data_IF_726110994638
#
_entry.id   IF_726110994638
#
_cell.length_a   1.000
_cell.length_b   1.000
_cell.length_c   1.000
_cell.angle_alpha   90.00
_cell.angle_beta   90.00
_cell.angle_gamma   90.00
#
_symmetry.space_group_name_H-M   'P 1'
#
loop_
_entity.id
_entity.type
_entity.pdbx_description
1 polymer ?
#
# COMPACT_ATOMS: atom_id res chain seq x y z
N UNK A 1 -56.06 -21.55 50.43
CA UNK A 1 -54.76 -22.27 49.78
C UNK A 1 -54.35 -21.32 48.67
N UNK A 2 -55.39 -21.55 47.62
CA UNK A 2 -54.92 -21.53 46.02
C UNK A 2 -54.77 -20.05 46.15
N UNK A 3 -55.53 -18.93 46.54
CA UNK A 3 -55.25 -17.45 46.63
C UNK A 3 -54.06 -16.98 47.07
N UNK A 4 -53.49 -17.48 48.30
CA UNK A 4 -52.70 -17.10 48.56
C UNK A 4 -51.47 -17.06 47.34
N UNK A 5 -51.21 -18.28 47.19
CA UNK A 5 -49.99 -18.66 46.17
C UNK A 5 -50.06 -17.99 45.09
N UNK A 6 -51.18 -17.30 44.41
CA UNK A 6 -50.76 -16.14 43.09
C UNK A 6 -50.87 -15.07 43.73
N UNK A 7 -51.10 -14.41 45.23
CA UNK A 7 -50.45 -12.88 45.30
C UNK A 7 -48.90 -13.46 45.56
N UNK A 8 -48.38 -14.35 46.27
CA UNK A 8 -46.78 -14.55 46.24
C UNK A 8 -46.50 -14.34 45.17
N UNK A 9 -46.60 -15.24 44.02
CA UNK A 9 -46.51 -15.36 42.33
C UNK A 9 -46.11 -13.82 41.86
N UNK A 10 -47.27 -13.12 41.72
CA UNK A 10 -47.24 -11.78 41.82
C UNK A 10 -46.35 -10.85 41.95
N UNK A 11 -45.88 -10.93 43.25
CA UNK A 11 -44.86 -9.50 43.82
C UNK A 11 -43.48 -10.23 43.47
N UNK A 12 -43.03 -11.85 43.36
CA UNK A 12 -42.32 -11.89 42.56
C UNK A 12 -41.53 -11.45 41.20
N UNK A 13 -42.92 -11.19 40.83
CA UNK A 13 -42.01 -11.23 39.17
C UNK A 13 -42.09 -9.02 38.81
N UNK A 14 -42.59 -8.10 40.29
CA UNK A 14 -42.57 -7.17 40.43
C UNK A 14 -40.96 -6.45 40.66
N UNK A 15 -40.20 -7.83 41.09
CA UNK A 15 -38.62 -7.79 41.29
C UNK A 15 -37.97 -7.42 40.37
N UNK A 16 -37.92 -8.31 39.00
CA UNK A 16 -36.95 -8.79 38.16
C UNK A 16 -37.06 -7.31 37.10
N UNK A 17 -37.46 -6.34 37.25
CA UNK A 17 -37.44 -5.24 36.24
C UNK A 17 -36.43 -3.96 36.59
N UNK A 18 -35.32 -4.21 37.59
CA UNK A 18 -34.48 -2.92 37.90
C UNK A 18 -33.57 -3.00 36.81
N UNK A 19 -33.46 -2.42 35.39
CA UNK A 19 -32.18 -2.32 34.50
C UNK A 19 -31.58 -1.39 35.53
N UNK A 20 -30.28 -1.43 35.70
CA UNK A 20 -29.34 -0.81 36.08
C UNK A 20 -29.02 0.11 35.39
N UNK A 21 -29.71 1.60 35.83
CA UNK A 21 -29.51 2.54 35.08
C UNK A 21 -28.55 3.36 35.25
N UNK A 22 -27.21 2.61 35.44
CA UNK A 22 -25.84 3.22 36.09
C UNK A 22 -25.09 3.08 34.49
N UNK A 23 -25.18 1.95 33.52
CA UNK A 23 -24.56 1.63 32.58
C UNK A 23 -25.03 2.57 31.66
N UNK A 24 -24.99 3.60 31.51
CA UNK A 24 -25.64 3.99 29.92
C UNK A 24 -24.18 4.01 28.76
N UNK A 25 -24.35 3.41 28.02
CA UNK A 25 -22.90 2.93 27.39
C UNK A 25 -23.49 4.25 25.88
N UNK A 26 -24.03 5.09 26.40
CA UNK A 26 -24.69 6.27 24.93
C UNK A 26 -24.19 7.56 25.32
N UNK A 27 -24.28 8.33 24.90
CA UNK A 27 -23.70 9.78 25.17
C UNK A 27 -24.61 10.87 26.12
N UNK A 28 -24.88 11.01 27.28
CA UNK A 28 -25.48 11.46 28.34
C UNK A 28 -26.20 12.90 27.13
N UNK A 29 -27.94 13.14 27.35
CA UNK A 29 -28.55 14.04 27.12
C UNK A 29 -27.93 15.52 27.49
N UNK A 30 -27.16 16.11 28.27
CA UNK A 30 -25.81 17.06 28.45
C UNK A 30 -24.76 16.90 27.53
N UNK A 31 -24.28 15.55 26.99
CA UNK A 31 -23.07 15.97 25.92
C UNK A 31 -23.82 16.04 24.88
N UNK A 32 -24.93 15.52 24.64
CA UNK A 32 -25.77 15.91 23.41
C UNK A 32 -26.06 17.10 22.80
N UNK A 33 -26.47 18.17 24.03
CA UNK A 33 -27.53 19.28 23.85
C UNK A 33 -25.85 20.40 23.98
N UNK A 34 -24.90 20.14 24.75
CA UNK A 34 -23.91 21.10 25.08
C UNK A 34 -23.28 21.55 23.74
N UNK A 35 -22.94 22.89 24.03
CA UNK A 35 -21.84 23.41 22.74
C UNK A 35 -20.81 22.77 22.81
N UNK A 36 -19.90 22.57 21.86
CA UNK A 36 -18.92 22.20 21.55
C UNK A 36 -17.96 22.69 21.88
N UNK A 37 -17.01 22.22 22.44
CA UNK A 37 -15.85 22.77 23.37
C UNK A 37 -14.30 21.62 23.11
N UNK A 38 -13.34 22.39 23.24
CA UNK A 38 -11.97 21.26 23.21
C UNK A 38 -11.48 21.44 25.14
N UNK A 39 -11.51 20.88 25.46
CA UNK A 39 -11.08 20.46 27.05
C UNK A 39 -9.17 20.57 27.29
N UNK A 40 -8.99 19.60 25.84
CA UNK A 40 -7.57 19.82 25.96
C UNK A 40 -7.03 20.02 24.54
N UNK A 41 -5.99 20.69 24.07
CA UNK A 41 -5.99 21.31 22.37
C UNK A 41 -5.58 20.25 21.81
N UNK A 42 -4.97 20.17 20.66
CA UNK A 42 -4.63 19.24 19.73
C UNK A 42 -2.96 19.62 19.99
N UNK A 43 -2.37 18.47 19.57
CA UNK A 43 -1.02 18.45 20.57
C UNK A 43 -0.59 17.40 19.52
N UNK A 44 0.79 16.81 19.71
CA UNK A 44 1.37 15.85 19.22
C UNK A 44 2.86 15.65 20.44
N UNK A 45 2.97 14.31 20.62
CA UNK A 45 3.88 13.74 21.44
C UNK A 45 5.50 14.14 21.60
N UNK A 46 5.96 14.73 20.12
CA UNK A 46 7.01 15.03 19.43
C UNK A 46 7.01 16.38 17.88
N UNK A 47 7.86 17.48 18.01
CA UNK A 47 7.46 17.91 16.87
C UNK A 47 8.64 17.68 15.63
N UNK A 48 9.45 16.30 15.91
CA UNK A 48 10.40 15.64 15.02
C UNK A 48 10.65 14.48 14.85
N UNK A 49 10.43 13.36 13.89
CA UNK A 49 10.49 11.80 13.73
C UNK A 49 11.50 11.33 13.05
N UNK A 50 12.12 10.19 13.36
CA UNK A 50 12.97 9.35 12.69
C UNK A 50 12.25 8.00 12.41
N UNK A 51 11.03 7.99 11.09
CA UNK A 51 10.75 6.81 10.90
C UNK A 51 11.63 5.67 10.57
N UNK A 52 12.73 6.21 9.88
CA UNK A 52 13.50 4.76 9.74
C UNK A 52 13.57 4.28 11.07
N UNK A 53 14.04 4.61 12.28
CA UNK A 53 14.03 4.20 13.50
C UNK A 53 12.80 3.53 14.11
N UNK A 54 11.73 3.24 13.68
CA UNK A 54 10.60 2.68 14.27
C UNK A 54 10.04 3.51 15.55
N UNK A 55 10.24 5.03 15.14
CA UNK A 55 9.52 6.13 15.30
C UNK A 55 8.02 6.31 15.44
N UNK A 56 7.14 6.45 15.91
CA UNK A 56 5.54 7.31 15.44
C UNK A 56 5.14 8.60 16.28
N UNK A 57 4.82 9.07 15.35
CA UNK A 57 3.96 10.28 15.45
C UNK A 57 2.47 9.85 16.81
N UNK A 58 2.64 10.52 18.25
CA UNK A 58 1.03 10.41 18.56
C UNK A 58 0.27 11.45 18.43
N UNK A 59 -0.53 11.72 18.43
CA UNK A 59 -2.13 12.86 18.38
C UNK A 59 -2.44 12.71 19.96
N UNK A 60 -3.14 14.12 20.01
CA UNK A 60 -3.61 14.04 21.61
C UNK A 60 -4.52 15.28 21.34
N UNK A 61 -5.63 15.34 21.61
CA UNK A 61 -6.95 16.07 22.57
C UNK A 61 -8.12 15.55 23.13
N UNK A 62 -8.43 16.44 23.50
CA UNK A 62 -9.79 15.91 24.60
C UNK A 62 -10.69 17.18 24.00
N UNK A 63 -11.97 16.19 24.23
CA UNK A 63 -13.12 17.29 24.15
C UNK A 63 -14.42 17.15 25.10
N UNK A 64 -15.34 18.03 25.24
CA UNK A 64 -16.64 17.72 26.07
C UNK A 64 -17.34 17.02 25.92
N UNK A 65 -17.31 16.54 24.13
CA UNK A 65 -18.40 15.21 23.94
C UNK A 65 -18.08 14.42 22.91
N UNK A 66 -18.85 13.42 22.66
CA UNK A 66 -18.07 12.04 21.47
C UNK A 66 -18.22 13.26 20.31
N UNK A 67 -17.00 13.04 19.08
CA UNK A 67 -17.52 13.84 17.92
C UNK A 67 -16.65 13.15 16.92
N UNK A 68 -17.09 13.45 15.82
CA UNK A 68 -16.35 13.20 14.49
C UNK A 68 -15.42 13.77 14.33
N UNK A 69 -14.00 13.04 14.40
CA UNK A 69 -12.45 13.89 14.14
C UNK A 69 -12.16 13.51 12.73
N UNK A 70 -10.81 14.35 12.36
CA UNK A 70 -10.51 13.96 11.08
C UNK A 70 -8.93 14.65 11.36
N UNK A 71 -7.54 13.85 11.04
CA UNK A 71 -6.34 14.14 11.45
C UNK A 71 -5.78 14.17 9.59
N UNK A 72 -5.64 15.26 9.37
CA UNK A 72 -5.41 15.32 7.67
C UNK A 72 -3.48 15.37 8.09
N UNK A 73 -2.77 14.73 7.64
CA UNK A 73 -1.20 15.27 8.03
C UNK A 73 -0.92 15.57 5.94
N UNK A 74 -0.32 16.71 6.21
CA UNK A 74 0.07 16.60 4.58
C UNK A 74 1.64 17.19 4.67
N UNK A 75 2.55 16.51 4.18
CA UNK A 75 3.78 17.09 3.46
C UNK A 75 3.61 18.48 2.51
N UNK A 76 4.83 19.09 3.19
CA UNK A 76 5.00 20.61 2.92
C UNK A 76 5.75 20.26 1.49
N UNK A 77 6.39 19.73 0.89
CA UNK A 77 6.99 19.37 -0.23
C UNK A 77 6.85 18.01 -1.25
N UNK A 78 6.22 17.36 -0.50
CA UNK A 78 5.55 15.94 -1.19
C UNK A 78 4.12 15.70 -1.75
N UNK A 79 3.76 16.81 -0.89
CA UNK A 79 2.19 16.95 -0.66
C UNK A 79 1.44 14.91 -0.62
N UNK A 80 2.68 14.47 0.30
CA UNK A 80 2.15 13.25 0.53
C UNK A 80 0.91 13.29 1.46
N UNK A 81 -0.35 12.87 2.16
CA UNK A 81 -1.78 12.40 2.62
C UNK A 81 -1.20 11.74 3.29
N UNK A 82 -1.53 11.68 4.77
CA UNK A 82 -2.47 10.79 5.51
C UNK A 82 -3.73 11.15 6.45
N UNK A 83 -4.50 10.27 5.95
CA UNK A 83 -6.06 10.41 6.88
C UNK A 83 -5.79 9.82 7.96
N UNK A 84 -6.08 9.80 9.11
CA UNK A 84 -6.72 9.74 10.62
C UNK A 84 -7.98 10.27 10.71
N UNK A 85 -8.97 9.31 11.29
CA UNK A 85 -10.46 9.15 11.39
C UNK A 85 -10.92 8.35 12.46
N UNK A 86 -12.00 9.30 13.60
CA UNK A 86 -12.32 8.50 14.56
C UNK A 86 -13.65 9.25 14.89
N UNK A 87 -14.59 8.37 16.27
CA UNK A 87 -15.72 8.93 16.83
C UNK A 87 -15.47 8.49 18.05
N UNK A 88 -15.11 9.51 18.88
CA UNK A 88 -14.46 9.78 20.63
C UNK A 88 -14.18 11.17 21.25
N UNK A 89 -14.41 11.28 22.48
CA UNK A 89 -13.99 11.99 23.27
C UNK A 89 -12.51 12.64 23.15
N UNK A 90 -11.52 11.82 22.94
CA UNK A 90 -10.59 12.07 23.03
C UNK A 90 -10.05 11.43 21.79
N UNK A 91 -8.59 11.93 21.38
CA UNK A 91 -7.67 11.43 20.40
C UNK A 91 -6.51 11.28 21.30
N UNK A 92 -5.76 10.03 21.27
CA UNK A 92 -4.39 9.54 22.12
C UNK A 92 -4.00 8.35 21.64
N UNK A 93 -3.04 8.24 21.89
CA UNK A 93 -2.17 6.72 21.33
C UNK A 93 -2.93 5.17 21.11
N UNK A 94 -4.53 5.21 21.23
CA UNK A 94 -5.42 4.18 21.08
C UNK A 94 -5.62 4.81 19.63
N UNK A 95 -6.30 5.44 19.16
CA UNK A 95 -6.57 5.57 17.94
C UNK A 95 -5.88 6.71 16.70
N UNK A 96 -4.97 7.55 17.33
CA UNK A 96 -3.93 8.36 16.68
C UNK A 96 -2.74 8.45 16.46
N UNK A 97 -2.43 7.12 15.80
CA UNK A 97 -0.83 6.82 15.76
C UNK A 97 -0.44 7.30 14.16
N UNK A 98 0.46 8.24 13.90
CA UNK A 98 0.79 7.91 12.68
C UNK A 98 2.89 7.56 12.80
N UNK A 99 2.57 6.16 11.53
CA UNK A 99 4.20 5.85 11.30
C UNK A 99 4.98 5.93 10.11
N UNK A 100 4.25 6.94 9.49
CA UNK A 100 5.08 7.80 8.26
C UNK A 100 3.90 7.19 7.08
N UNK A 101 3.27 6.38 7.50
CA UNK A 101 2.58 5.72 6.35
C UNK A 101 2.05 6.86 5.64
N UNK A 102 1.48 6.93 4.40
CA UNK A 102 0.63 8.02 3.95
C UNK A 102 -0.61 7.10 3.29
N UNK A 103 -1.95 7.66 2.81
CA UNK A 103 -3.11 7.30 2.90
C UNK A 103 -3.13 7.79 1.15
N UNK A 104 -2.70 8.58 0.30
CA UNK A 104 -2.72 9.17 -0.85
C UNK A 104 -1.38 9.51 -1.07
N UNK A 105 -0.69 8.81 -2.09
CA UNK A 105 0.71 8.51 -2.64
C UNK A 105 0.60 10.61 -3.69
N UNK A 106 1.94 10.79 -3.39
CA UNK A 106 3.16 9.93 -3.15
C UNK A 106 3.60 9.90 -1.47
N UNK A 107 4.76 9.55 -1.46
CA UNK A 107 5.01 8.70 0.03
C UNK A 107 5.54 10.03 0.78
N UNK A 108 4.99 10.13 1.80
CA UNK A 108 5.74 11.54 2.53
C UNK A 108 7.65 11.06 2.50
N UNK A 109 8.09 12.51 2.59
CA UNK A 109 9.86 12.83 2.52
C UNK A 109 10.59 13.38 3.87
N UNK A 110 11.43 13.38 4.11
CA UNK A 110 12.70 13.96 5.13
C UNK A 110 12.11 15.79 4.49
N UNK A 111 10.75 16.08 5.67
CA UNK A 111 10.30 17.00 5.19
C UNK A 111 9.09 18.12 6.52
N UNK A 112 8.86 18.89 6.78
CA UNK A 112 7.78 19.77 7.53
C UNK A 112 6.54 19.30 7.03
N UNK A 113 5.36 18.39 7.78
CA UNK A 113 4.56 17.96 7.60
C UNK A 113 3.58 18.63 8.44
N UNK A 114 2.26 18.80 7.88
CA UNK A 114 1.15 19.97 8.86
C UNK A 114 0.37 18.81 8.93
N UNK A 115 -0.06 18.99 10.28
CA UNK A 115 -1.67 17.83 10.88
C UNK A 115 -2.45 18.61 11.03
N UNK A 116 -3.52 18.97 10.55
CA UNK A 116 -4.85 19.14 10.69
C UNK A 116 -5.71 18.80 11.39
N UNK A 117 -6.52 18.86 12.35
CA UNK A 117 -7.42 18.29 13.19
C UNK A 117 -8.82 19.57 12.55
N UNK A 118 -9.32 18.76 12.09
CA UNK A 118 -10.93 19.28 11.88
C UNK A 118 -12.02 18.20 12.58
N UNK A 119 -13.22 19.06 13.20
CA UNK A 119 -14.10 17.97 13.55
C UNK A 119 -15.70 18.54 12.67
N UNK A 120 -16.39 17.64 12.21
CA UNK A 120 -17.54 17.65 11.95
C UNK A 120 -18.54 18.34 12.89
N UNK A 121 -19.13 19.37 11.52
CA UNK A 121 -20.00 20.56 12.28
C UNK A 121 -19.31 21.52 13.14
N UNK A 122 -18.00 21.68 12.85
CA UNK A 122 -17.26 23.02 13.48
C UNK A 122 -16.11 23.36 12.61
N UNK A 123 -16.98 24.98 12.66
CA UNK A 123 -15.89 25.43 11.22
C UNK A 123 -14.18 25.77 11.91
N UNK A 124 -13.98 25.78 12.78
CA UNK A 124 -12.47 25.89 13.27
C UNK A 124 -11.64 24.43 13.06
N UNK A 125 -10.56 25.11 13.10
CA UNK A 125 -9.57 23.70 12.76
C UNK A 125 -8.01 23.83 13.30
N UNK A 126 -7.49 22.89 14.17
CA UNK A 126 -6.51 22.81 14.77
C UNK A 126 -5.25 22.95 13.94
N UNK A 127 -3.87 22.74 13.64
CA UNK A 127 -2.95 22.68 13.51
C UNK A 127 -1.52 22.07 14.41
N UNK A 128 -1.26 21.31 14.38
CA UNK A 128 0.50 20.77 14.59
C UNK A 128 1.43 20.85 13.39
N UNK A 129 2.63 20.80 13.94
CA UNK A 129 4.00 20.97 12.83
C UNK A 129 4.55 19.89 12.97
N UNK A 130 5.12 18.48 12.78
CA UNK A 130 5.83 17.69 13.01
C UNK A 130 6.98 17.54 11.74
N UNK A 131 8.43 17.51 12.14
CA UNK A 131 9.64 17.75 11.10
C UNK A 131 9.43 15.88 11.00
N UNK A 132 9.47 15.24 9.83
CA UNK A 132 10.03 14.11 9.43
C UNK A 132 11.71 14.08 8.81
N UNK A 133 12.42 13.25 10.21
CA UNK A 133 13.84 13.51 9.78
C UNK A 133 14.22 12.32 9.18
N UNK A 134 13.81 11.38 8.82
CA UNK A 134 13.69 9.94 8.02
C UNK A 134 12.85 9.32 7.55
N UNK A 135 12.80 9.01 6.64
CA UNK A 135 11.73 8.40 6.18
C UNK A 135 11.15 6.81 6.80
N UNK A 136 10.01 6.16 6.24
CA UNK A 136 9.66 5.02 6.44
C UNK A 136 10.34 3.52 6.37
N UNK A 137 11.17 3.53 6.46
CA UNK A 137 11.31 1.70 5.75
C UNK A 137 10.56 0.57 5.74
N UNK A 138 10.21 0.28 4.07
CA UNK A 138 9.56 -0.68 4.47
C UNK A 138 10.60 -2.38 4.66
N UNK A 139 10.18 -2.97 4.97
CA UNK A 139 10.75 -4.47 5.32
C UNK A 139 10.63 -5.38 4.32
N UNK A 140 11.99 -4.93 3.49
CA UNK A 140 11.71 -6.20 2.47
C UNK A 140 12.71 -5.82 1.58
N UNK A 141 12.83 -6.81 0.21
CA UNK A 141 14.16 -6.59 -0.71
C UNK A 141 13.58 -5.54 -1.88
N UNK A 142 13.92 -4.57 -2.03
CA UNK A 142 13.54 -3.49 -2.91
C UNK A 142 14.60 -4.01 -4.50
N UNK A 143 13.27 -4.13 -5.58
CA UNK A 143 14.05 -4.75 -6.72
C UNK A 143 14.59 -3.51 -7.37
N UNK A 144 13.80 -2.48 -7.41
CA UNK A 144 13.53 -1.37 -8.07
C UNK A 144 12.87 -0.21 -7.41
N UNK A 145 13.84 1.09 -7.25
CA UNK A 145 13.33 2.28 -7.03
C UNK A 145 13.78 3.08 -7.96
N UNK A 146 14.33 3.22 -8.85
CA UNK A 146 14.95 3.66 -10.15
C UNK A 146 15.79 5.22 -9.78
N UNK A 147 15.86 5.15 -8.28
CA UNK A 147 16.88 6.95 -7.90
C UNK A 147 18.10 6.67 -8.20
N UNK A 148 18.62 5.32 -8.15
CA UNK A 148 20.40 5.48 -9.00
C UNK A 148 20.07 5.30 -10.48
N UNK A 149 19.00 5.70 -11.62
CA UNK A 149 18.64 4.67 -12.98
C UNK A 149 19.15 3.72 -12.94
N UNK A 150 19.13 3.42 -13.72
CA UNK A 150 19.14 1.80 -14.63
C UNK A 150 20.50 1.16 -14.02
N UNK A 151 20.09 0.20 -13.37
CA UNK A 151 21.33 -1.18 -12.75
C UNK A 151 21.89 -1.47 -14.18
N UNK A 152 23.08 -1.90 -14.59
CA UNK A 152 23.72 -2.26 -15.39
C UNK A 152 23.59 -3.54 -15.83
N UNK A 153 23.18 -4.23 -14.38
CA UNK A 153 22.70 -5.88 -14.99
C UNK A 153 21.28 -5.88 -15.68
N UNK A 154 20.88 -5.04 -15.29
CA UNK A 154 19.59 -5.14 -15.80
C UNK A 154 19.78 -4.86 -17.67
N UNK A 155 18.55 -5.79 -18.18
CA UNK A 155 18.56 -5.71 -19.91
C UNK A 155 17.14 -5.58 -20.23
N UNK A 156 17.45 -5.04 -21.24
CA UNK A 156 15.72 -4.00 -21.65
C UNK A 156 15.79 -5.00 -23.02
N UNK A 157 14.52 -5.07 -23.76
CA UNK A 157 14.43 -5.61 -25.18
C UNK A 157 13.38 -4.90 -25.40
N UNK A 158 13.49 -4.45 -27.00
CA UNK A 158 12.55 -3.68 -27.74
C UNK A 158 11.32 -4.66 -28.74
N UNK A 159 10.51 -5.21 -28.65
CA UNK A 159 10.23 -6.12 -29.76
C UNK A 159 10.27 -5.81 -30.96
N UNK A 160 10.50 -6.45 -32.52
CA UNK A 160 10.91 -5.81 -33.34
C UNK A 160 9.42 -5.68 -34.30
N UNK A 161 9.70 -4.14 -34.90
CA UNK A 161 8.81 -3.46 -35.09
C UNK A 161 7.93 -2.94 -34.40
N UNK A 162 7.95 -2.49 -32.99
CA UNK A 162 7.63 -1.81 -31.80
C UNK A 162 8.53 -0.93 -31.93
N UNK A 163 8.00 0.12 -31.09
CA UNK A 163 9.20 1.73 -30.63
C UNK A 163 8.45 1.34 -29.22
N UNK A 164 9.48 1.51 -27.89
CA UNK A 164 9.79 1.68 -27.04
C UNK A 164 10.68 2.75 -26.38
N UNK A 165 10.06 3.55 -25.58
CA UNK A 165 10.54 4.74 -24.65
C UNK A 165 11.10 4.13 -23.56
N UNK A 166 11.97 3.91 -22.55
CA UNK A 166 12.42 3.52 -21.15
C UNK A 166 13.26 4.79 -20.71
N UNK A 167 12.54 5.17 -20.12
CA UNK A 167 13.09 6.44 -19.54
C UNK A 167 13.05 6.55 -18.12
N UNK A 168 14.20 6.76 -17.07
CA UNK A 168 13.97 7.51 -15.74
C UNK A 168 13.75 8.81 -15.66
N UNK A 169 12.43 9.52 -15.50
CA UNK A 169 12.44 10.40 -15.56
C UNK A 169 12.54 11.03 -13.93
N UNK A 170 12.77 12.51 -13.42
CA UNK A 170 12.56 13.06 -11.90
C UNK A 170 11.24 13.76 -11.92
N UNK A 171 10.96 13.93 -10.92
CA UNK A 171 9.60 14.64 -10.99
C UNK A 171 9.59 14.80 -9.54
N UNK A 172 8.92 15.80 -8.67
CA UNK A 172 8.82 15.84 -7.80
C UNK A 172 7.70 15.36 -6.39
N UNK A 173 6.75 15.07 -7.93
CA UNK A 173 5.51 13.92 -7.94
C UNK A 173 5.57 12.71 -7.94
N UNK A 174 7.15 11.90 -7.89
CA UNK A 174 7.21 10.81 -7.74
C UNK A 174 6.70 10.29 -6.61
N UNK A 175 6.25 8.80 -6.47
CA UNK A 175 5.52 8.16 -5.79
C UNK A 175 6.53 8.27 -4.40
N UNK A 176 7.40 7.74 -4.66
CA UNK A 176 8.72 7.47 -3.81
C UNK A 176 9.61 7.95 -4.06
N UNK A 177 10.16 8.53 -3.54
CA UNK A 177 11.84 9.27 -3.73
C UNK A 177 11.97 10.61 -4.77
N UNK A 178 12.56 10.53 -5.63
CA UNK A 178 12.19 11.93 -7.23
C UNK A 178 12.42 10.92 -8.07
N UNK A 179 12.10 9.70 -8.29
CA UNK A 179 12.25 9.19 -9.52
C UNK A 179 11.45 7.92 -9.87
N UNK A 180 11.01 7.83 -11.03
CA UNK A 180 10.72 6.53 -11.75
C UNK A 180 10.59 6.36 -13.21
N UNK A 181 10.34 5.04 -13.22
CA UNK A 181 10.58 4.74 -14.46
C UNK A 181 9.52 4.92 -15.63
N UNK A 182 9.41 5.81 -16.43
CA UNK A 182 8.34 5.61 -17.82
C UNK A 182 8.92 5.10 -18.65
N UNK A 183 7.39 3.94 -19.05
CA UNK A 183 7.50 3.45 -20.52
C UNK A 183 6.44 4.05 -20.99
N UNK A 184 6.64 4.32 -22.72
CA UNK A 184 5.80 4.36 -23.66
C UNK A 184 6.31 3.99 -24.84
N UNK A 185 5.03 2.98 -25.79
CA UNK A 185 5.66 2.50 -26.69
C UNK A 185 4.55 2.39 -27.88
N UNK A 186 4.28 2.31 -29.15
CA UNK A 186 3.55 1.78 -30.06
C UNK A 186 3.87 0.15 -30.15
N UNK A 187 3.02 -0.53 -30.56
CA UNK A 187 3.10 -1.96 -30.85
C UNK A 187 2.83 -2.08 -32.31
N UNK A 188 3.17 -2.51 -33.33
CA UNK A 188 3.01 -3.18 -34.74
C UNK A 188 2.21 -4.39 -35.13
N UNK A 189 2.48 -5.14 -34.41
CA UNK A 189 1.55 -6.66 -34.87
C UNK A 189 1.23 -7.65 -33.67
N UNK A 190 1.53 -7.43 -32.72
CA UNK A 190 1.59 -8.34 -31.21
C UNK A 190 1.25 -7.43 -30.55
N UNK A 191 1.36 -7.72 -28.94
CA UNK A 191 0.49 -7.36 -27.53
C UNK A 191 1.95 -6.31 -27.49
N UNK A 192 3.04 -7.00 -27.31
CA UNK A 192 4.30 -7.25 -26.62
C UNK A 192 5.01 -5.78 -27.25
N UNK A 193 5.74 -4.94 -26.45
CA UNK A 193 5.72 -3.23 -26.85
C UNK A 193 7.36 -3.46 -26.50
N UNK A 194 7.77 -3.72 -25.31
CA UNK A 194 8.88 -4.50 -24.51
C UNK A 194 9.00 -4.59 -23.09
N UNK A 195 10.40 -5.27 -22.83
CA UNK A 195 10.47 -5.61 -21.79
C UNK A 195 11.87 -5.09 -20.70
N UNK A 196 11.57 -5.21 -19.85
CA UNK A 196 13.24 -4.94 -18.31
C UNK A 196 13.29 -5.85 -17.96
N UNK A 197 14.49 -6.89 -17.78
CA UNK A 197 14.90 -7.65 -16.46
C UNK A 197 15.45 -7.38 -15.54
N UNK A 198 15.19 -7.72 -14.37
CA UNK A 198 15.70 -7.98 -13.30
C UNK A 198 16.01 -9.35 -12.62
N UNK A 199 17.38 -9.55 -12.98
CA UNK A 199 18.13 -10.52 -12.68
C UNK A 199 18.49 -10.45 -10.90
N UNK A 200 18.52 -11.68 -10.45
CA UNK A 200 19.02 -11.79 -8.89
C UNK A 200 20.02 -11.47 -8.73
N UNK A 201 21.42 -11.48 -9.74
CA UNK A 201 22.37 -11.46 -9.84
C UNK A 201 22.76 -9.99 -9.75
N UNK A 202 21.31 -8.93 -10.06
CA UNK A 202 22.24 -7.54 -9.86
C UNK A 202 22.12 -7.03 -8.51
N UNK A 203 21.64 -7.68 -7.45
CA UNK A 203 21.40 -8.20 -5.94
C UNK A 203 22.50 -9.13 -5.19
N UNK A 204 23.21 -9.44 -6.28
CA UNK A 204 25.10 -10.29 -5.36
C UNK A 204 24.42 -11.84 -5.55
N UNK A 205 23.64 -12.04 -5.56
CA UNK A 205 23.33 -13.74 -4.95
C UNK A 205 22.25 -14.28 -6.62
N UNK A 206 22.71 -15.48 -6.60
CA UNK A 206 22.21 -16.48 -8.06
C UNK A 206 20.25 -16.22 -8.16
N UNK A 207 20.16 -16.19 -6.76
CA UNK A 207 18.39 -16.40 -6.44
C UNK A 207 17.98 -15.03 -5.57
N UNK A 208 17.23 -14.50 -5.67
CA UNK A 208 16.94 -13.25 -4.41
C UNK A 208 16.56 -13.69 -3.42
N UNK A 209 16.94 -13.03 -2.18
CA UNK A 209 17.17 -13.38 -0.64
C UNK A 209 15.86 -13.12 -0.35
N UNK A 210 14.79 -14.39 -0.42
CA UNK A 210 13.42 -14.15 -0.45
C UNK A 210 13.20 -15.08 0.95
N UNK A 211 12.60 -15.26 1.92
CA UNK A 211 11.97 -16.26 2.66
C UNK A 211 11.37 -16.98 1.64
N UNK A 212 11.61 -18.48 1.97
CA UNK A 212 11.38 -19.63 1.53
C UNK A 212 9.45 -20.43 1.23
N UNK A 213 9.15 -19.53 2.61
CA UNK A 213 7.57 -19.94 2.57
C UNK A 213 6.99 -18.74 1.74
N UNK A 214 6.41 -19.23 0.61
CA UNK A 214 5.42 -18.22 -0.75
C UNK A 214 4.40 -17.32 0.38
N UNK A 215 3.86 -17.94 1.38
CA UNK A 215 2.84 -17.55 2.04
C UNK A 215 3.42 -15.99 2.86
N UNK A 216 4.68 -16.13 3.28
CA UNK A 216 4.85 -14.74 4.30
C UNK A 216 5.75 -13.66 2.39
N UNK A 217 5.42 -13.35 1.63
CA UNK A 217 5.76 -12.86 0.40
C UNK A 217 5.04 -12.27 -0.27
N UNK A 218 4.91 -10.83 -0.73
CA UNK A 218 4.55 -9.93 -1.35
C UNK A 218 5.01 -9.30 -2.48
N UNK A 219 4.72 -9.56 -3.77
CA UNK A 219 4.98 -8.74 -4.41
C UNK A 219 4.58 -7.40 -4.77
N UNK A 220 4.91 -6.20 -4.74
CA UNK A 220 4.43 -4.75 -4.51
C UNK A 220 5.56 -4.17 -5.52
N UNK A 221 4.52 -3.39 -6.46
CA UNK A 221 4.86 -2.21 -7.20
C UNK A 221 4.12 -1.06 -7.52
N UNK A 222 4.46 0.29 -7.57
CA UNK A 222 3.44 1.44 -7.72
C UNK A 222 3.31 1.64 -9.47
N UNK A 223 2.60 1.66 -9.79
CA UNK A 223 2.17 1.46 -11.05
C UNK A 223 1.14 2.92 -11.14
N UNK A 224 1.56 3.86 -12.54
CA UNK A 224 0.65 4.93 -13.17
C UNK A 224 0.41 4.87 -14.16
N UNK A 225 -1.32 4.83 -14.04
CA UNK A 225 -1.97 4.71 -14.95
C UNK A 225 -2.10 6.28 -15.91
N UNK A 226 -2.30 6.31 -17.27
CA UNK A 226 -2.86 7.00 -17.75
C UNK A 226 -3.97 7.09 -18.84
N UNK A 227 -5.00 7.31 -18.47
CA UNK A 227 -6.60 7.07 -19.20
C UNK A 227 -6.92 7.12 -20.34
N UNK A 228 -6.33 8.82 -21.16
CA UNK A 228 -6.02 8.62 -22.38
C UNK A 228 -5.46 8.13 -23.64
N UNK A 229 -4.40 6.80 -22.85
CA UNK A 229 -4.21 5.91 -23.87
C UNK A 229 -5.02 4.68 -23.65
N UNK A 230 -4.85 3.95 -24.97
CA UNK A 230 -5.07 2.46 -25.05
C UNK A 230 -4.54 2.08 -23.30
N UNK A 231 -5.96 0.66 -23.14
CA UNK A 231 -5.19 0.11 -21.40
C UNK A 231 -3.97 -0.64 -21.78
N UNK A 232 -3.28 -0.40 -20.99
CA UNK A 232 -1.49 -0.87 -20.66
C UNK A 232 -1.61 -1.90 -19.99
N UNK A 233 -1.29 -2.86 -20.52
CA UNK A 233 -1.04 -4.33 -19.59
C UNK A 233 0.52 -4.31 -19.10
N UNK A 234 0.75 -4.67 -17.63
CA UNK A 234 2.18 -4.77 -17.46
C UNK A 234 2.20 -6.39 -17.11
N UNK A 235 2.83 -6.85 -17.49
CA UNK A 235 2.92 -8.31 -16.72
C UNK A 235 4.18 -8.49 -16.18
N UNK A 236 4.76 -8.95 -15.42
CA UNK A 236 5.40 -9.68 -14.52
C UNK A 236 5.59 -11.01 -14.50
N UNK A 237 6.85 -11.84 -15.27
CA UNK A 237 6.98 -12.96 -15.45
C UNK A 237 8.25 -13.18 -13.99
N UNK A 238 7.97 -13.98 -13.50
CA UNK A 238 8.76 -14.70 -12.07
C UNK A 238 9.32 -15.95 -12.31
N UNK A 239 10.86 -15.94 -12.52
CA UNK A 239 11.09 -17.16 -13.13
C UNK A 239 12.37 -17.70 -11.38
N UNK A 240 11.48 -19.05 -11.05
CA UNK A 240 12.53 -19.97 -10.48
C UNK A 240 13.34 -21.14 -10.99
N UNK A 241 15.05 -20.55 -10.52
CA UNK A 241 15.73 -21.58 -10.95
C UNK A 241 15.83 -23.03 -9.85
N UNK A 242 14.91 -23.85 -10.28
CA UNK A 242 14.68 -24.78 -8.93
C UNK A 242 15.88 -25.56 -8.78
N UNK A 243 16.59 -25.60 -10.01
CA UNK A 243 17.59 -26.64 -9.47
C UNK A 243 19.18 -26.27 -9.37
N UNK A 244 19.14 -24.56 -9.25
CA UNK A 244 20.22 -23.70 -8.63
C UNK A 244 21.15 -23.95 -9.56
N UNK A 245 20.66 -24.26 -10.84
CA UNK A 245 22.26 -24.48 -11.72
C UNK A 245 23.07 -22.96 -12.72
N UNK A 246 21.95 -21.97 -12.18
CA UNK A 246 22.28 -20.59 -12.41
C UNK A 246 21.32 -19.95 -13.63
N UNK A 247 20.39 -20.79 -14.03
CA UNK A 247 19.77 -20.49 -15.50
C UNK A 247 18.39 -20.84 -15.68
N UNK A 248 17.00 -20.09 -16.11
CA UNK A 248 15.64 -21.05 -16.25
C UNK A 248 15.80 -21.42 -17.08
N UNK A 249 14.72 -22.64 -16.92
CA UNK A 249 14.38 -23.70 -18.56
C UNK A 249 13.24 -23.67 -18.48
N UNK A 250 12.52 -22.87 -19.49
CA UNK A 250 10.97 -22.82 -19.45
C UNK A 250 10.37 -24.23 -20.26
N UNK A 251 11.23 -25.64 -19.82
CA UNK A 251 10.77 -26.68 -20.32
C UNK A 251 10.64 -27.75 -18.50
N UNK A 252 11.42 -27.24 -17.86
CA UNK A 252 11.25 -27.96 -16.18
C UNK A 252 11.30 -27.04 -15.27
N UNK A 253 11.10 -26.06 -15.47
CA UNK A 253 11.39 -25.06 -13.91
C UNK A 253 9.96 -23.90 -14.07
N UNK A 254 9.91 -23.50 -13.19
CA UNK A 254 8.69 -23.12 -12.64
C UNK A 254 8.67 -20.94 -12.93
N UNK A 255 7.49 -20.73 -13.49
CA UNK A 255 7.14 -19.49 -14.18
C UNK A 255 5.48 -19.08 -13.49
N UNK A 256 5.77 -18.55 -12.93
CA UNK A 256 4.65 -17.37 -12.49
C UNK A 256 4.42 -15.80 -13.04
N UNK A 257 3.24 -15.06 -13.48
CA UNK A 257 2.87 -14.84 -13.80
C UNK A 257 1.78 -13.36 -13.39
N UNK A 258 2.50 -12.35 -13.33
CA UNK A 258 1.39 -11.32 -12.59
C UNK A 258 0.96 -10.42 -14.07
N UNK A 259 0.05 -10.33 -14.48
CA UNK A 259 -1.07 -9.55 -15.57
C UNK A 259 -1.80 -8.48 -15.12
N UNK A 260 -1.54 -7.03 -15.14
CA UNK A 260 -1.80 -6.17 -14.33
C UNK A 260 -2.27 -4.86 -15.45
N UNK A 261 -3.77 -4.92 -15.43
CA UNK A 261 -4.97 -3.87 -16.72
C UNK A 261 -4.17 -2.87 -15.82
N UNK A 262 -3.71 -1.75 -16.74
CA UNK A 262 -3.49 -0.32 -15.95
C UNK A 262 -4.86 0.26 -16.48
N UNK A 263 -5.85 0.25 -16.03
CA UNK A 263 -7.46 1.27 -16.19
C UNK A 263 -7.63 2.41 -15.51
N UNK A 264 -6.91 2.80 -15.03
CA UNK A 264 -6.95 4.05 -13.79
C UNK A 264 -6.32 5.12 -13.75
N UNK A 265 -6.12 6.15 -13.52
CA UNK A 265 -5.41 7.44 -13.60
C UNK A 265 -4.77 7.16 -11.92
N UNK A 266 -3.49 7.64 -12.36
CA UNK A 266 -3.13 7.80 -10.95
C UNK A 266 -2.24 7.09 -10.62
N UNK A 267 -1.39 7.31 -9.59
CA UNK A 267 -0.58 6.45 -8.49
C UNK A 267 -1.23 5.03 -8.14
N UNK A 268 -1.48 3.84 -8.01
CA UNK A 268 -1.70 3.09 -7.19
C UNK A 268 -0.58 2.02 -7.18
N UNK A 269 -1.03 1.29 -5.57
CA UNK A 269 0.02 0.13 -5.24
C UNK A 269 -1.26 -1.12 -5.89
N UNK A 270 0.13 -1.89 -6.76
CA UNK A 270 -0.61 -3.32 -6.83
C UNK A 270 0.89 -3.98 -5.43
N UNK A 271 -0.24 -4.91 -5.12
CA UNK A 271 0.26 -6.13 -4.58
C UNK A 271 -0.25 -7.16 -4.50
N UNK A 272 0.66 -8.10 -4.28
CA UNK A 272 -0.22 -9.82 -5.08
C UNK A 272 0.81 -10.67 -3.53
N UNK A 273 -0.24 -11.59 -2.69
CA UNK A 273 0.83 -12.60 -2.53
C UNK A 273 1.37 -13.29 -3.11
N UNK A 274 2.84 -14.12 -2.92
CA UNK A 274 3.62 -14.90 -4.13
C UNK A 274 2.84 -16.40 -4.01
N UNK A 275 2.28 -16.81 -3.14
CA UNK A 275 1.22 -17.89 -3.02
C UNK A 275 -0.29 -17.76 -3.93
N UNK A 276 -0.07 -16.58 -4.39
CA UNK A 276 -1.44 -16.46 -5.00
C UNK A 276 -1.14 -16.02 -6.37
N UNK A 277 0.02 -16.09 -7.13
CA UNK A 277 0.07 -15.51 -8.77
C UNK A 277 -0.16 -16.89 -9.39
N UNK A 278 -0.77 -16.64 -10.20
CA UNK A 278 -0.32 -18.04 -11.04
C UNK A 278 0.09 -18.45 -12.03
N UNK A 279 0.17 -19.39 -12.68
CA UNK A 279 1.03 -19.69 -13.98
C UNK A 279 -0.07 -19.52 -15.55
N UNK A 280 0.55 -18.52 -16.55
CA UNK A 280 -0.10 -18.49 -17.56
C UNK A 280 0.76 -18.48 -18.49
N UNK A 281 0.35 -18.72 -19.99
CA UNK A 281 0.59 -19.51 -21.09
C UNK A 281 -0.26 -18.27 -21.92
N UNK A 282 0.23 -17.07 -22.47
CA UNK A 282 -0.44 -16.32 -23.35
C UNK A 282 -1.66 -15.42 -23.11
N UNK A 283 -1.43 -15.23 -21.39
CA UNK A 283 -2.74 -14.79 -20.42
C UNK A 283 -3.85 -15.53 -20.46
N UNK A 284 -3.58 -17.27 -20.29
CA UNK A 284 -4.57 -17.77 -20.00
C UNK A 284 -3.86 -19.14 -18.96
N UNK A 285 -4.88 -19.16 -18.16
CA UNK A 285 -4.14 -20.02 -17.13
C UNK A 285 -3.45 -21.75 -17.33
N UNK A 286 -2.57 -21.96 -16.91
CA UNK A 286 -1.76 -22.89 -17.10
C UNK A 286 -0.82 -23.77 -15.91
N UNK A 287 -0.23 -24.81 -16.40
CA UNK A 287 0.20 -25.45 -15.48
C UNK A 287 1.90 -25.35 -15.15
N UNK A 288 2.34 -24.97 -13.95
CA UNK A 288 3.95 -24.91 -13.73
C UNK A 288 4.80 -26.39 -14.64
N UNK A 289 5.46 -26.09 -15.23
CA UNK A 289 6.65 -26.95 -15.70
C UNK A 289 7.72 -27.11 -14.61
N UNK A 290 7.91 -27.19 -13.75
CA UNK A 290 9.05 -27.84 -12.66
C UNK A 290 8.18 -28.30 -11.34
N UNK A 291 8.54 -28.40 -10.18
CA UNK A 291 8.10 -28.68 -9.33
C UNK A 291 6.43 -28.43 -8.68
N UNK A 292 5.82 -27.25 -9.67
CA UNK A 292 4.64 -26.92 -9.24
C UNK A 292 4.19 -26.31 -7.80
N UNK A 293 5.32 -25.41 -7.15
CA UNK A 293 5.32 -25.08 -6.09
C UNK A 293 5.88 -23.35 -6.34
N UNK A 294 5.40 -22.45 -5.87
CA UNK A 294 6.04 -21.41 -5.47
C UNK A 294 7.18 -21.53 -4.37
N UNK A 295 8.47 -20.71 -5.09
CA UNK A 295 9.93 -21.23 -4.33
C UNK A 295 10.22 -19.75 -4.32
N UNK A 296 9.73 -18.91 -3.33
CA UNK A 296 10.28 -17.23 -3.51
C UNK A 296 11.55 -17.25 -3.48
N UNK A 297 12.36 -18.44 -2.45
CA UNK A 297 14.06 -18.04 -2.34
C UNK A 297 14.64 -18.68 -3.91
N UNK A 298 13.69 -19.70 -4.45
CA UNK A 298 14.56 -19.57 -5.98
C UNK A 298 14.40 -19.03 -7.16
N UNK A 299 13.78 -17.19 -6.76
CA UNK A 299 13.91 -16.30 -7.96
C UNK A 299 14.68 -16.30 -8.26
N UNK A 300 14.77 -16.48 -9.68
CA UNK A 300 16.29 -15.97 -10.44
C UNK A 300 16.02 -14.63 -11.38
N UNK A 301 15.25 -14.43 -11.95
CA UNK A 301 14.71 -13.41 -12.20
C UNK A 301 13.13 -12.65 -12.85
N UNK A 302 13.39 -11.63 -12.73
CA UNK A 302 11.70 -10.77 -12.38
C UNK A 302 11.85 -9.62 -14.18
N UNK A 303 11.16 -11.08 -14.93
CA UNK A 303 11.06 -10.11 -16.46
C UNK A 303 9.60 -8.74 -16.37
N UNK A 304 9.42 -7.77 -16.54
CA UNK A 304 8.55 -6.92 -16.83
C UNK A 304 8.18 -6.46 -18.28
N UNK A 305 7.44 -6.84 -18.28
CA UNK A 305 6.72 -6.61 -19.82
C UNK A 305 5.85 -5.74 -20.16
N UNK A 306 5.70 -4.62 -20.76
CA UNK A 306 4.76 -3.54 -21.11
C UNK A 306 4.19 -4.03 -22.42
N UNK A 307 2.61 -4.09 -22.25
CA UNK A 307 1.87 -4.73 -23.27
C UNK A 307 0.98 -3.66 -23.58
N UNK A 308 0.34 -3.77 -24.99
CA UNK A 308 -0.90 -2.81 -25.26
C UNK A 308 -1.66 -3.42 -24.97
N UNK A 309 -2.94 -3.02 -25.02
CA UNK A 309 -4.37 -3.93 -25.03
C UNK A 309 -5.63 -2.94 -25.75
N UNK A 310 -6.03 -3.46 -26.61
CA UNK A 310 -5.99 -3.97 -27.60
C UNK A 310 -4.62 -3.69 -28.33
N UNK A 311 -3.93 -4.80 -28.88
CA UNK A 311 -2.98 -4.77 -29.60
C UNK A 311 -3.09 -3.70 -30.94
N UNK A 312 -3.19 -2.68 -30.92
CA UNK A 312 -3.34 -1.40 -32.36
C UNK A 312 -2.93 -0.35 -31.55
N UNK A 313 -1.69 -0.02 -30.76
CA UNK A 313 -1.21 1.31 -31.15
C UNK A 313 -0.23 1.85 -29.82
N UNK A 314 -0.69 3.25 -28.96
CA UNK A 314 0.57 3.80 -28.18
C UNK A 314 -0.34 2.97 -27.06
N UNK A 315 0.66 3.09 -25.96
CA UNK A 315 0.33 2.29 -24.42
C UNK A 315 1.32 3.74 -23.81
N UNK A 316 0.92 3.56 -22.64
CA UNK A 316 1.88 4.26 -21.79
C UNK A 316 1.78 3.69 -20.01
N UNK A 317 2.42 3.55 -19.70
CA UNK A 317 2.49 3.65 -17.89
C UNK A 317 3.90 4.09 -17.91
N UNK A 318 3.90 4.19 -15.68
CA UNK A 318 5.03 4.52 -15.48
C UNK A 318 4.83 3.74 -14.31
N UNK A 319 6.83 3.12 -13.64
CA UNK A 319 6.88 2.16 -12.45
C UNK A 319 7.48 2.57 -11.70
N UNK A 320 6.81 2.43 -10.14
CA UNK A 320 8.09 2.86 -9.29
C UNK A 320 8.35 1.82 -8.15
N UNK A 321 9.18 1.65 -7.50
CA UNK A 321 9.12 1.26 -6.17
C UNK A 321 8.91 -0.21 -6.09
N UNK A 322 9.67 -1.49 -6.99
CA UNK A 322 9.11 -2.61 -6.91
C UNK A 322 10.42 -3.29 -6.00
N UNK A 323 9.17 -3.93 -4.86
CA UNK A 323 9.68 -4.24 -3.37
C UNK A 323 9.01 -5.46 -3.57
N UNK A 324 9.84 -6.81 -2.74
CA UNK A 324 9.30 -7.43 -2.26
C UNK A 324 9.30 -7.63 -0.87
N UNK A 325 7.92 -7.48 0.14
CA UNK A 325 7.72 -7.20 1.35
C UNK A 325 7.60 -8.97 2.22
N UNK A 326 7.99 -9.08 3.38
CA UNK A 326 7.88 -10.14 4.05
C UNK A 326 6.16 -10.11 5.17
N UNK A 327 6.03 -11.10 5.82
CA UNK A 327 4.59 -11.21 5.59
C UNK A 327 3.65 -10.16 6.00
N UNK A 328 3.50 -9.21 5.19
CA UNK A 328 2.38 -8.19 5.22
C UNK A 328 2.80 -7.39 3.58
N UNK A 329 1.36 -7.01 3.19
CA UNK A 329 1.64 -6.21 1.45
C UNK A 329 2.58 -4.98 2.47
N UNK A 330 2.75 -4.32 1.38
CA UNK A 330 3.34 -2.80 1.73
C UNK A 330 2.33 -1.89 2.17
N UNK A 331 3.13 -1.07 3.07
CA UNK A 331 2.30 -0.27 3.51
C UNK A 331 3.04 1.12 3.36
N UNK A 332 2.52 1.74 2.61
CA UNK A 332 3.04 3.30 1.67
C UNK A 332 3.53 4.28 2.71
#
# INVERSE_FOLDING_TARGET
MKRLLLIAFCIVTFVACRKDTTNFDGASIEEQYSDFSIVEPFATNKDSVAFASSETVQFSARFNKTVNWKISIVGQTSKAKKTITGLSKSIDASNAIWNGSTSQFPMFKEEKCFAKLTIESVNDSFQVVVNVKSIKVNNGLVIADFENGFNTAWTKFVQSGANMDFAVKTDTLAPQGAKYLKMAGTVNWDYLIGLIDFPASAYGAPTLALPSNPDDVYFNCLIYGVPSTNESLVLFQIKEDENANGSFNASNEDEYDLQVTVNWEGWKLVSFKYSDIPCLINGQPSIPKGNSQHNPDKIWKISMLHLANPANGFASCKLDYIIFTNNAPLEP
#
